data_IF_839737423680
#
_entry.id   IF_839737423680
#
_cell.length_a   1.000
_cell.length_b   1.000
_cell.length_c   1.000
_cell.angle_alpha   90.00
_cell.angle_beta   90.00
_cell.angle_gamma   90.00
#
_symmetry.space_group_name_H-M   'P 1'
#
loop_
_entity.id
_entity.type
_entity.pdbx_description
1 polymer ?
#
# COMPACT_ATOMS: atom_id res chain seq x y z
N UNK A 1 8.04 -15.94 9.07
CA UNK A 1 7.77 -14.38 9.61
C UNK A 1 8.34 -13.28 9.10
N UNK A 2 8.43 -12.44 8.96
CA UNK A 2 8.70 -11.18 8.18
C UNK A 2 9.94 -10.19 9.35
N UNK A 3 10.89 -10.11 9.11
CA UNK A 3 11.36 -9.18 9.99
C UNK A 3 11.56 -8.17 9.34
N UNK A 4 12.17 -6.79 10.24
CA UNK A 4 12.37 -5.41 9.43
C UNK A 4 13.87 -5.47 9.26
N UNK A 5 13.75 -4.56 8.68
CA UNK A 5 15.36 -4.30 7.39
C UNK A 5 15.51 -2.46 7.99
N UNK A 6 16.75 -2.08 7.43
CA UNK A 6 17.48 -0.63 7.65
C UNK A 6 16.37 0.14 6.82
N UNK A 7 15.75 -0.36 5.95
CA UNK A 7 15.35 -0.31 4.25
C UNK A 7 13.86 -0.07 4.54
N UNK A 8 13.17 -0.25 5.79
CA UNK A 8 11.93 -0.23 5.74
C UNK A 8 11.17 -1.26 4.62
N UNK A 9 11.77 -2.37 4.15
CA UNK A 9 11.47 -3.17 3.18
C UNK A 9 11.53 -4.71 4.14
N UNK A 10 10.53 -5.52 4.24
CA UNK A 10 10.20 -6.56 5.56
C UNK A 10 10.95 -7.52 4.23
N UNK A 11 11.45 -8.14 5.58
CA UNK A 11 12.15 -9.26 5.18
C UNK A 11 11.88 -10.48 5.72
N UNK A 12 12.45 -11.83 4.91
CA UNK A 12 11.99 -13.32 5.24
C UNK A 12 12.80 -13.32 6.57
N UNK A 13 12.34 -13.71 7.85
CA UNK A 13 12.79 -13.95 8.75
C UNK A 13 13.70 -15.09 8.61
N UNK A 14 13.77 -16.36 7.54
CA UNK A 14 14.17 -17.17 7.30
C UNK A 14 15.76 -17.28 6.55
N UNK A 15 15.78 -16.27 5.74
CA UNK A 15 17.16 -15.89 5.09
C UNK A 15 17.07 -14.29 4.51
N UNK A 16 16.73 -13.75 5.69
CA UNK A 16 16.76 -12.26 5.47
C UNK A 16 16.55 -11.65 3.93
N UNK A 17 16.08 -12.44 2.88
CA UNK A 17 15.72 -12.15 1.46
C UNK A 17 14.68 -10.93 2.02
N UNK A 18 15.17 -9.58 0.97
CA UNK A 18 14.09 -8.22 0.92
C UNK A 18 12.29 -9.20 0.58
N UNK A 19 11.39 -9.01 0.80
CA UNK A 19 10.42 -9.46 0.74
C UNK A 19 9.76 -9.44 -0.89
N UNK A 20 9.50 -10.11 -1.52
CA UNK A 20 9.35 -9.90 -3.05
C UNK A 20 7.69 -10.56 -3.52
N UNK A 21 7.33 -10.02 -5.01
CA UNK A 21 6.04 -10.70 -5.20
C UNK A 21 6.47 -12.66 -5.34
N UNK A 22 7.66 -12.62 -5.52
CA UNK A 22 8.13 -14.10 -6.25
C UNK A 22 8.01 -14.77 -4.55
N UNK A 23 8.67 -14.21 -3.12
CA UNK A 23 8.39 -14.61 -2.08
C UNK A 23 6.82 -14.49 -1.20
N UNK A 24 6.03 -13.94 -1.80
CA UNK A 24 4.53 -14.06 -1.60
C UNK A 24 3.77 -15.22 -2.43
N UNK A 25 4.10 -15.51 -3.56
CA UNK A 25 4.00 -16.27 -4.52
C UNK A 25 3.87 -18.05 -3.62
N UNK A 26 5.38 -18.00 -3.27
CA UNK A 26 6.18 -19.36 -2.37
C UNK A 26 4.86 -19.91 -1.26
N UNK A 27 5.18 -18.95 -0.49
CA UNK A 27 4.62 -18.64 0.92
C UNK A 27 2.75 -19.31 0.54
N UNK A 28 2.50 -18.42 -0.18
CA UNK A 28 0.68 -18.59 -0.70
C UNK A 28 1.03 -20.21 -1.04
N UNK A 29 1.57 -20.98 -1.58
CA UNK A 29 1.94 -22.24 -2.00
C UNK A 29 1.94 -22.80 -1.09
N UNK A 30 2.78 -22.74 -0.20
CA UNK A 30 3.01 -23.31 0.74
C UNK A 30 1.74 -23.65 2.23
N UNK A 31 0.61 -23.20 1.89
CA UNK A 31 -0.62 -22.74 2.34
C UNK A 31 -1.40 -23.12 1.81
N UNK A 32 -1.30 -23.52 0.31
CA UNK A 32 -2.37 -24.50 -0.57
C UNK A 32 -3.41 -23.34 -1.31
N UNK A 33 -2.56 -21.74 -1.19
CA UNK A 33 -3.33 -21.06 -1.81
C UNK A 33 -3.05 -20.70 -3.47
N UNK A 34 -3.71 -20.63 -4.14
CA UNK A 34 -3.25 -20.02 -5.57
C UNK A 34 -3.25 -18.96 -5.34
N UNK A 35 -1.90 -18.44 -6.27
CA UNK A 35 -1.85 -16.71 -6.47
C UNK A 35 -2.20 -16.92 -8.30
N UNK A 36 -3.24 -16.00 -8.56
CA UNK A 36 -3.67 -15.96 -10.08
C UNK A 36 -3.33 -14.53 -10.59
N UNK A 37 -2.69 -15.13 -11.69
CA UNK A 37 -1.71 -13.58 -12.40
C UNK A 37 -3.08 -13.35 -13.76
N UNK A 38 -3.34 -12.37 -13.64
CA UNK A 38 -3.99 -11.67 -15.02
C UNK A 38 -5.28 -12.09 -14.91
N UNK A 39 -6.26 -12.75 -15.71
CA UNK A 39 -7.15 -13.03 -15.82
C UNK A 39 -7.67 -14.70 -15.72
N UNK A 40 -6.43 -15.54 -14.92
CA UNK A 40 -6.68 -16.22 -14.73
C UNK A 40 -7.63 -16.58 -13.00
N UNK A 41 -8.33 -17.47 -13.38
CA UNK A 41 -9.89 -17.46 -12.55
C UNK A 41 -9.25 -18.91 -11.56
N UNK A 42 -8.40 -19.79 -11.70
CA UNK A 42 -7.91 -20.68 -10.97
C UNK A 42 -9.17 -21.89 -10.43
N UNK A 43 -9.01 -22.80 -9.30
CA UNK A 43 -10.04 -23.76 -9.10
C UNK A 43 -10.54 -23.25 -7.80
N UNK A 44 -11.76 -22.95 -7.89
CA UNK A 44 -12.71 -21.98 -7.24
C UNK A 44 -13.21 -22.92 -5.41
N UNK A 45 -12.68 -23.97 -5.73
CA UNK A 45 -12.95 -24.85 -4.19
C UNK A 45 -11.77 -24.51 -3.39
N UNK A 46 -11.07 -23.87 -4.06
CA UNK A 46 -9.96 -23.46 -2.43
C UNK A 46 -9.56 -21.93 -2.37
N UNK A 47 -8.66 -21.70 -1.96
CA UNK A 47 -8.38 -20.32 -1.42
C UNK A 47 -7.48 -19.81 -2.83
N UNK A 48 -7.49 -18.27 -3.02
CA UNK A 48 -6.71 -17.90 -4.00
C UNK A 48 -6.43 -16.34 -3.86
N UNK A 49 -5.37 -15.82 -3.83
CA UNK A 49 -5.04 -14.21 -3.67
C UNK A 49 -4.78 -13.68 -5.53
N UNK A 50 -5.74 -12.83 -5.46
CA UNK A 50 -5.46 -11.87 -7.03
C UNK A 50 -5.20 -10.41 -6.14
N UNK A 51 -4.39 -9.88 -7.10
CA UNK A 51 -3.62 -8.43 -7.11
C UNK A 51 -4.34 -7.76 -8.47
N UNK A 52 -5.02 -7.22 -8.23
CA UNK A 52 -5.73 -6.58 -9.13
C UNK A 52 -5.89 -4.91 -9.06
N UNK A 53 -5.91 -3.87 -10.14
CA UNK A 53 -6.07 -2.35 -9.79
C UNK A 53 -4.17 -1.87 -9.38
N UNK A 54 -4.59 -0.59 -10.33
CA UNK A 54 -2.78 0.02 -10.54
C UNK A 54 -3.01 0.89 -10.14
N UNK A 55 -3.67 1.83 -9.22
CA UNK A 55 -4.23 3.11 -9.03
C UNK A 55 -2.80 4.05 -8.67
N UNK A 56 -2.56 3.35 -7.59
CA UNK A 56 -0.68 3.54 -6.82
C UNK A 56 -0.25 4.25 -7.65
N UNK A 57 0.49 3.07 -8.95
CA UNK A 57 1.48 3.31 -9.86
C UNK A 57 0.66 4.63 -11.13
N UNK A 58 -0.22 4.20 -11.34
CA UNK A 58 -1.11 5.47 -11.95
C UNK A 58 -1.08 6.59 -11.61
N UNK A 59 -1.37 6.48 -9.80
CA UNK A 59 -1.88 8.02 -8.97
C UNK A 59 -0.54 8.88 -9.52
N UNK A 60 1.07 7.83 -8.67
CA UNK A 60 2.59 8.16 -9.15
C UNK A 60 2.95 8.95 -10.56
N UNK A 61 2.61 8.22 -11.76
CA UNK A 61 3.39 8.29 -12.93
C UNK A 61 1.99 9.97 -13.45
N UNK A 62 0.70 9.71 -13.08
CA UNK A 62 -0.08 10.59 -13.87
C UNK A 62 -0.68 11.70 -13.07
N UNK A 63 -0.42 11.79 -11.63
CA UNK A 63 -0.67 12.75 -11.09
C UNK A 63 -1.48 14.06 -11.47
N UNK A 64 -1.65 15.19 -11.40
CA UNK A 64 -2.40 15.75 -11.60
C UNK A 64 -3.77 15.07 -12.44
N UNK A 65 -3.78 14.07 -13.50
CA UNK A 65 -4.15 13.75 -14.09
C UNK A 65 -4.75 12.67 -13.56
N UNK A 66 -4.26 11.68 -12.35
CA UNK A 66 -5.05 10.75 -11.92
C UNK A 66 -6.55 10.56 -11.79
N UNK A 67 -7.40 11.34 -11.74
CA UNK A 67 -8.68 11.29 -11.53
C UNK A 67 -9.29 10.95 -12.93
N UNK A 68 -8.84 11.28 -13.97
CA UNK A 68 -9.34 10.68 -15.23
C UNK A 68 -9.14 9.12 -15.48
N UNK A 69 -8.44 8.19 -14.82
CA UNK A 69 -8.21 6.97 -14.83
C UNK A 69 -9.08 6.00 -13.51
N UNK A 70 -9.74 7.08 -12.78
CA UNK A 70 -10.40 5.88 -11.61
C UNK A 70 -11.51 5.09 -12.29
N UNK A 71 -11.71 5.75 -12.63
CA UNK A 71 -13.51 4.71 -13.40
C UNK A 71 -12.70 3.74 -14.25
N UNK A 72 -12.14 3.90 -15.17
CA UNK A 72 -11.82 2.65 -15.65
C UNK A 72 -10.86 1.67 -15.00
N UNK A 73 -9.99 2.07 -14.10
CA UNK A 73 -9.12 0.80 -13.16
C UNK A 73 -10.67 0.37 -12.21
N UNK A 74 -11.69 0.89 -11.64
CA UNK A 74 -12.69 0.29 -11.00
C UNK A 74 -13.89 -0.07 -11.85
N UNK A 75 -13.62 -0.59 -13.26
CA UNK A 75 -13.93 -1.18 -13.74
C UNK A 75 -13.72 -2.38 -14.50
N UNK A 76 -11.91 -2.11 -14.52
CA UNK A 76 -11.10 -3.23 -14.81
C UNK A 76 -11.33 -4.34 -13.41
N UNK A 77 -11.75 -3.54 -12.55
CA UNK A 77 -11.78 -4.40 -10.75
C UNK A 77 -12.96 -4.77 -10.83
N UNK A 78 -13.91 -4.25 -11.34
CA UNK A 78 -15.42 -5.08 -10.96
C UNK A 78 -15.35 -5.85 -12.64
N UNK A 79 -15.08 -5.86 -13.54
CA UNK A 79 -14.78 -7.46 -14.80
C UNK A 79 -14.04 -8.39 -14.24
N UNK A 80 -13.18 -8.06 -13.31
CA UNK A 80 -11.96 -9.23 -12.78
C UNK A 80 -13.32 -9.81 -12.00
N UNK A 81 -13.45 -9.18 -10.61
CA UNK A 81 -14.54 -9.68 -9.60
C UNK A 81 -15.65 -10.56 -10.33
N UNK A 82 -16.37 -10.07 -11.62
CA UNK A 82 -17.51 -10.92 -12.19
C UNK A 82 -16.58 -12.05 -12.73
N UNK A 83 -15.89 -12.12 -13.23
CA UNK A 83 -14.99 -13.32 -13.91
C UNK A 83 -14.85 -14.51 -13.32
N UNK A 84 -14.54 -13.76 -11.98
CA UNK A 84 -13.99 -15.46 -10.85
C UNK A 84 -15.35 -15.02 -10.11
N UNK A 85 -16.21 -14.71 -10.39
CA UNK A 85 -17.84 -15.48 -9.66
C UNK A 85 -18.26 -15.76 -10.83
N UNK A 86 -18.14 -15.88 -11.94
CA UNK A 86 -18.66 -16.68 -13.12
C UNK A 86 -18.07 -17.36 -13.00
N UNK A 87 -16.31 -17.93 -13.06
CA UNK A 87 -15.77 -19.42 -12.78
C UNK A 87 -16.36 -20.28 -11.91
N UNK A 88 -17.12 -19.85 -10.62
CA UNK A 88 -17.35 -20.49 -9.69
C UNK A 88 -17.00 -20.32 -8.20
N UNK A 89 -16.40 -18.81 -7.91
CA UNK A 89 -15.83 -18.56 -6.87
C UNK A 89 -17.09 -17.66 -6.08
N UNK A 90 -17.30 -18.28 -4.63
CA UNK A 90 -18.22 -17.86 -3.70
C UNK A 90 -18.15 -16.62 -2.92
N UNK A 91 -16.97 -16.44 -2.65
CA UNK A 91 -16.66 -15.48 -2.03
C UNK A 91 -16.08 -14.99 -2.13
N UNK A 92 -15.56 -13.19 -2.12
CA UNK A 92 -14.67 -12.71 -2.77
C UNK A 92 -14.05 -11.34 -1.63
N UNK A 93 -13.34 -11.68 -1.13
CA UNK A 93 -12.83 -10.55 -0.15
C UNK A 93 -11.80 -9.27 -0.47
N UNK A 94 -12.36 -8.03 -0.64
CA UNK A 94 -11.55 -7.12 -1.42
C UNK A 94 -10.92 -6.45 -0.22
N UNK A 95 -9.38 -5.80 -0.25
CA UNK A 95 -9.01 -5.29 0.39
C UNK A 95 -7.94 -4.36 -0.16
N UNK A 96 -7.72 -3.14 0.23
CA UNK A 96 -6.53 -2.68 -0.26
C UNK A 96 -5.33 -2.22 0.63
N UNK A 97 -4.14 -2.05 0.42
CA UNK A 97 -3.02 -1.44 1.54
C UNK A 97 -2.99 0.07 2.24
N UNK A 98 -3.97 0.64 1.37
CA UNK A 98 -3.54 2.26 2.10
C UNK A 98 -4.82 2.96 0.98
N UNK A 99 -4.59 4.13 1.20
CA UNK A 99 -5.51 5.50 0.87
C UNK A 99 -4.64 5.77 0.42
N UNK A 100 -5.00 7.02 -0.12
CA UNK A 100 -4.02 8.64 -0.63
C UNK A 100 -4.63 9.65 -0.63
N UNK A 101 -3.73 10.86 -1.04
CA UNK A 101 -4.12 12.05 -1.22
C UNK A 101 -3.63 12.74 -2.36
N UNK A 102 -5.03 13.44 -3.24
CA UNK A 102 -5.16 14.04 -4.57
C UNK A 102 -5.41 15.70 -3.89
N UNK A 103 -4.08 16.23 -4.54
CA UNK A 103 -4.16 17.89 -4.32
C UNK A 103 -3.93 18.84 -5.58
N UNK A 104 -4.98 19.00 -6.12
CA UNK A 104 -4.73 19.84 -7.48
C UNK A 104 -3.36 20.84 -7.29
N UNK A 105 -3.29 22.03 -5.97
CA UNK A 105 -2.24 22.73 -6.47
C UNK A 105 -0.84 22.17 -5.51
N UNK A 106 -0.90 20.76 -5.78
CA UNK A 106 0.42 19.98 -5.04
C UNK A 106 0.40 19.99 -3.80
N UNK A 107 0.94 19.59 -2.75
CA UNK A 107 0.94 19.33 -1.33
C UNK A 107 1.80 20.08 -0.87
N UNK A 108 1.97 20.77 0.01
CA UNK A 108 2.63 21.90 0.80
C UNK A 108 3.56 21.34 1.06
N UNK A 109 4.55 21.97 1.47
CA UNK A 109 6.02 21.68 1.61
C UNK A 109 5.80 21.96 3.43
N UNK A 110 5.89 20.61 4.19
CA UNK A 110 6.09 20.63 5.49
C UNK A 110 7.86 21.08 5.60
N UNK A 111 8.11 21.39 7.04
CA UNK A 111 9.29 21.99 7.26
C UNK A 111 9.94 20.38 8.64
N UNK A 112 10.90 20.20 7.80
CA UNK A 112 11.97 18.71 8.47
C UNK A 112 12.87 19.65 8.97
N UNK A 113 13.92 19.34 10.45
CA UNK A 113 14.62 19.69 10.58
C UNK A 113 16.01 18.73 9.57
N UNK A 114 16.85 19.45 9.24
CA UNK A 114 18.40 18.55 8.73
C UNK A 114 18.77 17.60 9.71
N UNK A 115 18.65 17.53 10.65
CA UNK A 115 18.75 16.19 11.65
C UNK A 115 17.94 15.19 11.43
N UNK A 116 16.44 15.30 10.85
CA UNK A 116 15.71 14.49 11.68
C UNK A 116 15.76 14.28 10.23
N UNK A 117 16.67 12.39 10.17
CA UNK A 117 16.08 11.31 9.45
C UNK A 117 17.05 11.51 8.33
N UNK A 118 17.41 10.23 7.57
CA UNK A 118 18.26 9.96 6.47
C UNK A 118 17.72 9.39 5.21
N UNK A 119 16.33 8.87 5.53
CA UNK A 119 15.71 8.34 4.79
C UNK A 119 14.01 9.26 4.39
N UNK A 120 14.07 9.82 3.67
CA UNK A 120 12.75 10.68 3.78
C UNK A 120 11.83 9.93 2.40
N UNK A 121 10.50 9.81 3.20
CA UNK A 121 9.41 9.57 2.20
C UNK A 121 9.10 11.10 1.88
N UNK A 122 7.61 11.01 1.29
CA UNK A 122 7.41 12.45 0.77
C UNK A 122 6.30 12.74 2.54
N UNK A 123 5.59 11.63 2.95
CA UNK A 123 4.72 11.98 3.94
C UNK A 123 5.17 11.26 5.20
N UNK A 124 6.71 10.72 5.28
CA UNK A 124 6.91 10.25 6.78
C UNK A 124 8.76 10.41 6.35
N UNK A 125 9.22 10.56 7.82
CA UNK A 125 10.88 9.92 7.64
C UNK A 125 11.62 9.46 8.33
N UNK A 126 12.42 8.28 8.95
CA UNK A 126 12.53 8.06 10.03
C UNK A 126 13.28 8.94 10.83
N UNK A 127 13.18 8.97 12.24
CA UNK A 127 13.90 9.70 12.53
C UNK A 127 15.60 9.14 13.29
N UNK A 128 16.38 10.08 13.22
CA UNK A 128 17.16 9.43 13.79
C UNK A 128 17.34 9.34 15.48
N UNK A 129 18.58 8.48 15.86
CA UNK A 129 18.75 8.14 16.96
C UNK A 129 18.70 9.39 18.19
N UNK A 130 17.96 9.31 18.82
CA UNK A 130 17.92 11.07 20.11
C UNK A 130 17.41 12.10 19.33
N UNK A 131 17.10 12.02 18.10
CA UNK A 131 16.65 13.25 17.59
C UNK A 131 15.18 13.82 18.16
N UNK A 132 14.85 14.97 18.52
CA UNK A 132 13.81 15.64 18.71
C UNK A 132 13.12 15.86 17.50
N UNK A 133 12.41 16.10 17.60
CA UNK A 133 10.78 16.50 16.73
C UNK A 133 9.82 16.91 17.74
N UNK A 134 8.89 18.32 17.26
CA UNK A 134 8.44 18.35 17.83
C UNK A 134 6.86 18.51 17.04
N UNK A 135 6.22 17.46 15.86
CA UNK A 135 5.86 17.20 15.41
C UNK A 135 5.52 15.70 15.96
N UNK A 136 4.33 15.06 15.17
CA UNK A 136 3.75 13.58 15.07
C UNK A 136 4.78 12.36 15.00
N UNK A 137 5.07 11.61 16.11
CA UNK A 137 6.07 10.45 16.04
C UNK A 137 5.34 9.65 16.58
N UNK A 138 5.96 8.56 15.48
CA UNK A 138 5.25 7.15 15.92
C UNK A 138 6.60 6.14 15.98
N UNK A 139 5.86 5.09 16.48
CA UNK A 139 7.07 4.22 16.72
C UNK A 139 6.46 3.05 15.38
N UNK A 140 8.10 2.63 14.59
CA UNK A 140 7.49 1.31 13.66
C UNK A 140 6.77 0.63 13.83
N UNK A 141 6.15 0.11 13.79
CA UNK A 141 5.55 -1.45 14.36
C UNK A 141 6.04 -2.53 14.42
N UNK A 142 7.10 -3.07 13.30
CA UNK A 142 8.11 -3.72 12.75
C UNK A 142 9.26 -3.85 13.95
N UNK A 143 9.60 -2.74 14.27
CA UNK A 143 10.95 -2.00 14.96
C UNK A 143 11.02 -1.06 15.54
N UNK A 144 10.19 -1.45 17.47
CA UNK A 144 9.94 -0.38 18.20
C UNK A 144 10.95 0.84 18.69
N UNK A 145 12.39 0.45 17.84
CA UNK A 145 13.69 1.13 18.32
C UNK A 145 13.53 2.10 17.05
N UNK A 146 12.84 2.08 16.12
CA UNK A 146 12.93 3.16 14.93
C UNK A 146 11.78 4.21 15.37
N UNK A 147 11.96 5.22 15.40
CA UNK A 147 10.45 6.52 14.94
C UNK A 147 10.58 7.25 13.84
N UNK A 148 8.86 7.28 13.86
CA UNK A 148 9.27 7.29 12.72
C UNK A 148 8.16 8.94 12.93
N UNK A 149 8.90 10.38 11.90
CA UNK A 149 8.06 11.71 11.81
C UNK A 149 7.25 11.57 10.53
N UNK A 150 5.85 11.99 11.13
CA UNK A 150 4.99 12.42 9.96
C UNK A 150 5.43 13.68 9.75
N UNK A 151 4.53 13.67 8.23
CA UNK A 151 4.55 15.29 8.09
C UNK A 151 2.78 15.60 8.28
N UNK A 152 3.12 16.99 9.06
CA UNK A 152 1.75 17.43 9.74
C UNK A 152 0.63 17.51 8.38
N UNK A 153 -0.74 17.18 8.73
CA UNK A 153 -1.81 17.65 8.12
C UNK A 153 -1.91 17.00 6.39
N UNK A 154 -1.78 17.62 5.80
CA UNK A 154 -2.01 17.25 3.93
C UNK A 154 -0.48 18.02 3.52
N UNK A 155 0.74 18.52 4.32
CA UNK A 155 1.93 18.63 3.74
C UNK A 155 3.24 17.34 3.36
N UNK A 156 3.63 17.36 2.79
CA UNK A 156 4.94 16.61 2.80
C UNK A 156 6.71 17.16 3.03
N UNK A 157 7.09 15.91 2.99
CA UNK A 157 8.67 16.82 3.43
C UNK A 157 9.09 16.96 2.07
N UNK A 158 8.56 16.61 0.96
CA UNK A 158 8.55 16.70 -0.77
C UNK A 158 7.58 17.66 -1.30
N UNK A 159 7.77 18.45 -1.37
CA UNK A 159 6.91 19.42 -2.34
C UNK A 159 6.93 18.97 -3.67
N UNK A 160 5.31 19.30 -4.51
CA UNK A 160 5.13 19.42 -5.69
C UNK A 160 4.91 18.24 -6.75
N UNK A 161 4.32 17.25 -5.41
CA UNK A 161 3.57 15.96 -5.71
C UNK A 161 2.09 16.51 -6.07
N UNK A 162 1.18 15.90 -6.80
CA UNK A 162 -0.09 16.04 -6.78
C UNK A 162 -0.80 14.61 -6.11
N UNK A 163 -0.50 13.58 -6.63
CA UNK A 163 -0.52 12.44 -5.63
C UNK A 163 0.09 12.02 -4.39
N UNK A 164 -0.02 11.94 -3.52
CA UNK A 164 1.17 11.13 -2.77
C UNK A 164 -0.16 10.11 -1.54
N UNK A 165 0.87 9.35 -0.55
CA UNK A 165 0.03 8.27 0.36
C UNK A 165 1.50 8.02 1.80
N UNK A 166 1.35 7.76 2.62
CA UNK A 166 2.16 6.72 3.21
C UNK A 166 1.70 8.02 4.90
N UNK A 167 1.06 9.48 5.17
CA UNK A 167 0.61 10.11 5.65
C UNK A 167 -0.26 9.51 6.52
N UNK A 168 -1.08 10.12 7.78
CA UNK A 168 -1.88 10.04 9.06
C UNK A 168 -2.84 10.23 8.74
N UNK A 169 -3.48 10.94 7.43
CA UNK A 169 -5.08 11.41 6.97
C UNK A 169 -5.90 10.21 6.83
N UNK A 170 -7.54 10.90 6.95
CA UNK A 170 -7.99 9.83 7.04
C UNK A 170 -8.37 9.19 5.67
N UNK A 171 -7.93 9.66 4.88
CA UNK A 171 -8.09 9.24 3.59
C UNK A 171 -6.90 8.41 3.12
N UNK A 172 -5.97 8.50 4.02
CA UNK A 172 -4.71 7.49 3.53
C UNK A 172 -4.97 6.11 4.63
N UNK A 173 -5.24 6.74 5.43
CA UNK A 173 -5.41 5.57 6.28
C UNK A 173 -6.59 4.26 6.57
N UNK A 174 -8.08 5.13 6.19
CA UNK A 174 -9.27 4.75 6.04
C UNK A 174 -9.25 3.59 4.62
N UNK A 175 -9.12 2.38 5.14
CA UNK A 175 -9.31 1.24 3.94
C UNK A 175 -10.12 0.62 4.22
N UNK A 176 -11.28 0.54 2.83
CA UNK A 176 -12.07 -0.58 2.67
C UNK A 176 -12.10 -1.83 2.72
N UNK A 177 -12.87 -2.62 3.46
CA UNK A 177 -12.82 -4.23 3.13
C UNK A 177 -14.14 -4.80 2.96
N UNK A 178 -14.24 -4.95 1.25
CA UNK A 178 -15.97 -5.16 0.81
C UNK A 178 -15.40 -6.82 0.69
N UNK A 179 -16.64 -7.72 1.00
CA UNK A 179 -16.95 -8.83 0.80
C UNK A 179 -18.50 -9.33 -0.14
N UNK A 180 -18.15 -9.64 -1.34
CA UNK A 180 -18.58 -10.55 -2.14
C UNK A 180 -18.96 -11.49 -2.40
N UNK A 181 -20.10 -11.80 -2.77
CA UNK A 181 -20.73 -13.07 -2.71
C UNK A 181 -21.80 -13.32 -3.88
N UNK A 182 -21.80 -14.45 -4.73
CA UNK A 182 -22.64 -14.38 -5.78
C UNK A 182 -24.03 -14.96 -4.93
N UNK A 183 -24.90 -14.17 -5.20
CA UNK A 183 -26.30 -14.18 -5.16
C UNK A 183 -26.74 -15.69 -5.95
N UNK A 184 -27.14 -16.66 -4.73
CA UNK A 184 -28.04 -17.90 -4.94
C UNK A 184 -29.13 -17.39 -5.35
#
# INVERSE_FOLDING_TARGET
GLEDNDDFIPALASTQASFSSHYLKKLLAERGWQYLDGLETGEPNGYAWVQTGDLDNLGHKQQLKMPQYIEQVLDDVVARIRGLLDAGWKRIKIVTDHGWLWVPDGLPKGEIHKSLGTNRQRRCAILKSNAQYDGLVVPWFWNPSVSIAMAPGISGYVSGDHYNHGGLSLQECLTPVLNVRNAQ
#
